data_IF_004848907998
#
_entry.id   IF_004848907998
#
_cell.length_a   1.000
_cell.length_b   1.000
_cell.length_c   1.000
_cell.angle_alpha   90.00
_cell.angle_beta   90.00
_cell.angle_gamma   90.00
#
_symmetry.space_group_name_H-M   'P 1'
#
loop_
_entity.id
_entity.type
_entity.pdbx_description
1 polymer ?
#
# COMPACT_ATOMS: atom_id res chain seq x y z
N UNK A 1 2.26 7.75 -19.41
CA UNK A 1 1.84 8.28 -18.11
C UNK A 1 2.16 8.09 -17.07
N UNK A 2 2.23 9.12 -16.41
CA UNK A 2 2.23 9.47 -15.34
C UNK A 2 2.56 8.41 -13.94
N UNK A 3 2.96 7.52 -14.21
CA UNK A 3 2.95 6.41 -13.57
C UNK A 3 3.65 6.42 -11.66
N UNK A 4 4.96 7.60 -12.30
CA UNK A 4 5.61 8.14 -10.95
C UNK A 4 5.23 9.36 -9.98
N UNK A 5 4.33 9.83 -10.46
CA UNK A 5 3.72 11.35 -9.26
C UNK A 5 2.84 10.44 -8.12
N UNK A 6 2.65 9.82 -8.46
CA UNK A 6 1.71 9.39 -6.47
C UNK A 6 1.94 8.94 -5.70
N UNK A 7 3.31 8.31 -5.78
CA UNK A 7 3.92 8.34 -4.75
C UNK A 7 4.48 9.69 -4.15
N UNK A 8 5.06 10.28 -4.82
CA UNK A 8 5.37 11.87 -3.70
C UNK A 8 4.47 12.83 -3.45
N UNK A 9 3.29 12.39 -4.33
CA UNK A 9 1.63 12.72 -3.81
C UNK A 9 1.67 12.76 -2.15
N UNK A 10 1.95 11.38 -1.61
CA UNK A 10 1.86 11.00 -0.34
C UNK A 10 2.84 11.50 0.41
N UNK A 11 4.48 11.65 -0.01
CA UNK A 11 5.11 12.40 0.69
C UNK A 11 5.02 13.38 1.39
N UNK A 12 4.65 14.23 0.04
CA UNK A 12 4.25 15.96 -0.03
C UNK A 12 3.22 16.18 0.82
N UNK A 13 1.91 15.54 0.25
CA UNK A 13 0.52 15.85 0.80
C UNK A 13 0.67 15.56 2.47
N UNK A 14 1.73 14.52 3.18
CA UNK A 14 1.89 14.83 4.46
C UNK A 14 2.33 15.98 5.18
N UNK A 15 3.77 16.67 4.51
CA UNK A 15 4.05 18.14 4.87
C UNK A 15 3.31 18.79 4.14
N UNK A 16 2.53 19.09 3.32
CA UNK A 16 1.21 20.17 3.52
C UNK A 16 -0.02 19.59 4.22
N UNK A 17 0.09 18.66 4.73
CA UNK A 17 -1.00 18.23 5.76
C UNK A 17 -0.87 18.66 7.00
N UNK A 18 0.44 18.70 6.96
CA UNK A 18 0.70 19.73 8.51
C UNK A 18 0.83 21.31 8.75
N UNK A 19 0.79 21.51 7.82
CA UNK A 19 0.39 22.78 7.60
C UNK A 19 -0.97 23.55 7.47
N UNK A 20 -1.45 22.68 6.50
CA UNK A 20 -3.30 22.54 6.75
C UNK A 20 -3.72 22.25 7.93
N UNK A 21 -3.18 21.36 8.47
CA UNK A 21 -3.83 20.54 9.62
C UNK A 21 -3.80 21.98 10.49
N UNK A 22 -2.99 22.24 11.15
CA UNK A 22 -3.23 23.90 11.82
C UNK A 22 -4.41 24.77 11.92
N UNK A 23 -5.11 24.65 10.46
CA UNK A 23 -6.55 25.82 10.18
C UNK A 23 -8.09 24.78 10.43
N UNK A 24 -7.66 23.59 9.74
CA UNK A 24 -8.77 22.54 9.74
C UNK A 24 -8.85 21.58 11.03
N UNK A 25 -7.70 21.09 11.82
CA UNK A 25 -8.09 21.05 13.32
C UNK A 25 -9.34 21.81 14.09
N UNK A 26 -9.19 22.82 13.76
CA UNK A 26 -10.31 23.85 14.43
C UNK A 26 -11.81 24.05 13.89
N UNK A 27 -11.98 22.97 12.76
CA UNK A 27 -13.00 22.70 12.10
C UNK A 27 -13.43 21.40 11.92
N UNK A 28 -12.55 20.63 11.60
CA UNK A 28 -12.96 19.00 11.39
C UNK A 28 -12.23 17.78 12.02
N UNK A 29 -12.61 17.49 12.91
CA UNK A 29 -12.39 16.35 13.66
C UNK A 29 -11.78 15.27 13.20
N UNK A 30 -11.78 15.19 11.52
CA UNK A 30 -11.96 14.05 11.12
C UNK A 30 -11.05 13.88 10.03
N UNK A 31 -9.74 14.26 9.52
CA UNK A 31 -8.89 13.45 8.48
C UNK A 31 -8.69 12.32 9.27
N UNK A 32 -8.93 10.91 9.26
CA UNK A 32 -8.72 10.01 9.47
C UNK A 32 -8.05 9.01 7.90
N UNK A 33 -6.85 9.00 8.10
CA UNK A 33 -6.52 8.04 7.19
C UNK A 33 -7.01 6.58 7.91
N UNK A 34 -7.68 5.42 6.18
CA UNK A 34 -7.74 4.69 6.64
C UNK A 34 -6.58 3.43 6.74
N UNK A 35 -6.44 2.83 7.76
CA UNK A 35 -5.13 1.47 7.85
C UNK A 35 -6.05 0.47 7.90
N UNK A 36 -5.28 -0.63 7.33
CA UNK A 36 -5.46 -2.13 7.70
C UNK A 36 -4.61 -2.64 8.36
N UNK A 37 -5.00 -3.61 9.34
CA UNK A 37 -4.32 -4.65 9.55
C UNK A 37 -4.32 -5.94 8.90
N UNK A 38 -3.41 -6.08 8.24
CA UNK A 38 -2.97 -7.01 6.83
C UNK A 38 -1.79 -7.72 7.55
N UNK A 39 -2.00 -9.86 6.96
CA UNK A 39 -0.66 -10.62 7.15
C UNK A 39 -0.37 -10.24 5.51
N UNK A 40 1.09 -10.50 5.63
CA UNK A 40 1.79 -10.05 4.40
C UNK A 40 3.32 -11.54 4.88
N UNK A 41 2.82 -12.19 3.68
CA UNK A 41 3.34 -14.01 3.79
C UNK A 41 4.20 -14.37 2.90
N UNK A 42 5.80 -14.63 2.62
CA UNK A 42 6.32 -14.57 1.69
C UNK A 42 6.02 -15.75 1.17
N UNK A 43 6.15 -15.52 -0.57
CA UNK A 43 5.78 -16.52 -0.96
C UNK A 43 6.44 -18.39 -1.23
N UNK A 44 8.10 -17.79 -0.70
CA UNK A 44 8.97 -19.07 -0.54
C UNK A 44 8.65 -20.10 0.43
N UNK A 45 8.90 -19.28 1.43
CA UNK A 45 8.43 -20.23 3.07
C UNK A 45 7.70 -20.14 3.88
N UNK A 46 6.65 -19.08 3.64
CA UNK A 46 4.95 -18.97 3.77
C UNK A 46 5.03 -18.50 5.08
N UNK A 47 6.18 -18.03 5.43
CA UNK A 47 6.44 -17.25 6.62
C UNK A 47 6.20 -15.75 6.49
N UNK A 48 4.83 -15.37 7.74
CA UNK A 48 3.78 -14.15 7.79
C UNK A 48 4.41 -13.11 8.93
N UNK A 49 3.59 -11.76 8.50
CA UNK A 49 4.04 -11.21 9.94
C UNK A 49 2.64 -9.83 9.84
N UNK A 50 1.87 -9.53 10.73
CA UNK A 50 1.25 -8.99 10.42
C UNK A 50 1.61 -7.21 10.32
N UNK A 51 1.05 -6.63 9.32
CA UNK A 51 1.79 -5.05 9.09
C UNK A 51 0.42 -4.17 9.42
N UNK A 52 0.27 -3.09 9.19
CA UNK A 52 -0.17 -2.11 8.67
C UNK A 52 0.09 -1.61 7.50
N UNK A 53 -1.45 -1.57 6.67
CA UNK A 53 -1.07 -1.03 5.49
C UNK A 53 -2.14 0.45 5.71
N UNK A 54 -1.45 1.25 4.20
CA UNK A 54 -2.51 2.86 4.61
C UNK A 54 -2.34 2.16 3.22
N UNK A 55 -4.69 2.73 3.71
CA UNK A 55 -5.27 3.15 1.83
C UNK A 55 -4.95 4.15 1.58
N UNK A 56 -4.40 4.09 0.47
CA UNK A 56 -3.95 5.20 -0.56
C UNK A 56 -4.61 6.09 -1.94
N UNK A 57 -5.78 6.38 -1.81
CA UNK A 57 -6.64 6.50 -3.48
C UNK A 57 -5.43 6.91 -4.36
N UNK A 58 -4.88 7.96 -3.81
CA UNK A 58 -3.51 8.98 -4.88
C UNK A 58 -2.45 8.13 -5.03
N UNK A 59 -2.17 7.50 -4.84
CA UNK A 59 -0.92 5.94 -4.95
C UNK A 59 -1.89 4.98 -6.13
N UNK A 60 -1.08 5.31 -7.06
CA UNK A 60 -0.80 4.52 -8.43
C UNK A 60 -0.13 2.86 -8.36
N UNK A 61 0.23 2.48 -7.23
CA UNK A 61 0.09 1.08 -7.09
C UNK A 61 0.18 0.24 -5.70
N UNK A 62 0.90 -0.60 -5.17
CA UNK A 62 1.27 -1.35 -3.63
C UNK A 62 2.95 -0.69 -3.75
N UNK A 63 2.69 -0.64 -2.56
CA UNK A 63 4.56 -0.37 -1.96
C UNK A 63 4.44 -1.11 -1.04
N UNK A 64 5.77 -1.57 -0.77
CA UNK A 64 6.91 -2.17 0.58
C UNK A 64 7.45 -1.36 1.24
N UNK A 65 7.58 -0.96 2.40
CA UNK A 65 9.13 -0.11 3.06
C UNK A 65 10.35 -1.17 2.99
N UNK A 66 11.32 -0.25 2.32
CA UNK A 66 12.16 -0.68 2.58
C UNK A 66 13.24 -1.94 3.58
N UNK A 67 13.21 -0.80 4.72
CA UNK A 67 13.64 -1.26 5.60
C UNK A 67 12.95 -2.19 6.55
N UNK A 68 11.79 -2.49 6.11
CA UNK A 68 10.82 -3.39 7.07
C UNK A 68 10.61 -4.86 6.01
N UNK A 69 10.79 -4.62 4.85
CA UNK A 69 11.47 -6.16 3.89
C UNK A 69 12.79 -6.36 4.63
N UNK A 70 12.91 -5.62 4.68
CA UNK A 70 14.78 -6.00 4.89
C UNK A 70 14.99 -6.69 6.32
N UNK A 71 14.39 -6.25 7.42
CA UNK A 71 14.48 -6.58 8.85
C UNK A 71 13.67 -7.73 8.78
N UNK A 72 12.38 -8.42 8.17
CA UNK A 72 11.62 -9.67 7.76
C UNK A 72 12.53 -10.79 6.60
N UNK A 73 13.40 -10.22 6.00
CA UNK A 73 14.16 -11.00 4.87
C UNK A 73 12.92 -11.67 3.74
N UNK A 74 12.49 -10.80 3.21
CA UNK A 74 12.03 -10.51 2.06
C UNK A 74 12.45 -10.97 1.12
N UNK A 75 12.77 -11.57 0.42
CA UNK A 75 13.16 -11.54 -1.18
C UNK A 75 12.94 -10.93 -2.10
N UNK A 76 13.07 -10.08 -2.68
CA UNK A 76 13.43 -8.96 -3.64
C UNK A 76 13.77 -9.57 -4.88
N UNK A 77 12.71 -9.16 -5.81
CA UNK A 77 13.33 -9.54 -7.53
C UNK A 77 14.26 -7.66 -8.33
N UNK A 78 14.78 -7.88 -8.82
CA UNK A 78 15.01 -6.69 -9.11
C UNK A 78 14.17 -6.29 -10.83
N UNK A 79 13.72 -5.18 -10.61
CA UNK A 79 13.48 -4.94 -11.96
C UNK A 79 14.07 -4.74 -13.22
N UNK A 80 13.52 -5.35 -14.53
CA UNK A 80 14.17 -4.76 -15.70
C UNK A 80 14.80 -3.49 -15.88
N UNK A 81 13.67 -3.01 -15.39
CA UNK A 81 13.86 -1.38 -15.96
C UNK A 81 13.11 -0.83 -14.85
N UNK A 82 13.82 0.22 -13.79
CA UNK A 82 13.70 1.14 -12.93
C UNK A 82 12.53 2.12 -13.51
N UNK A 83 11.92 2.47 -12.48
CA UNK A 83 10.58 2.94 -12.64
C UNK A 83 10.83 4.25 -12.19
N UNK A 84 10.59 5.55 -12.61
CA UNK A 84 10.97 6.69 -12.33
C UNK A 84 9.79 7.18 -11.32
N UNK A 85 10.17 7.73 -9.98
CA UNK A 85 9.04 8.29 -9.14
C UNK A 85 9.31 9.65 -9.20
N UNK A 86 8.32 10.28 -9.53
CA UNK A 86 7.81 12.11 -9.92
C UNK A 86 7.35 12.74 -8.68
N UNK A 87 7.73 13.80 -8.46
CA UNK A 87 6.51 14.55 -7.87
C UNK A 87 5.28 15.20 -8.44
N UNK A 88 4.65 15.61 -7.83
CA UNK A 88 3.12 16.29 -8.51
C UNK A 88 3.39 17.13 -9.39
N UNK A 89 4.24 18.01 -9.50
CA UNK A 89 4.81 19.37 -10.34
C UNK A 89 5.74 18.20 -11.19
N UNK A 90 5.92 17.07 -11.48
CA UNK A 90 7.00 16.38 -12.52
C UNK A 90 8.15 16.46 -12.60
N UNK A 91 8.36 17.39 -11.28
CA UNK A 91 10.36 16.71 -10.66
C UNK A 91 10.73 15.59 -10.51
N UNK A 92 11.67 15.45 -10.73
CA UNK A 92 11.87 13.88 -9.94
C UNK A 92 12.25 13.84 -8.40
N UNK A 93 11.82 12.77 -7.70
CA UNK A 93 11.52 12.51 -6.85
C UNK A 93 13.21 12.20 -5.97
N UNK A 94 13.75 12.83 -5.09
CA UNK A 94 14.91 12.54 -4.88
C UNK A 94 15.12 11.36 -3.87
N UNK A 95 14.46 10.92 -3.82
CA UNK A 95 14.37 9.24 -3.50
C UNK A 95 14.70 8.24 -4.46
N UNK A 96 14.57 8.69 -5.47
CA UNK A 96 15.46 7.72 -6.31
C UNK A 96 14.22 6.87 -7.65
N UNK A 97 14.34 6.35 -8.12
CA UNK A 97 14.00 5.53 -8.68
C UNK A 97 13.33 4.08 -8.21
N UNK A 98 12.10 3.55 -8.47
CA UNK A 98 11.88 1.96 -8.06
C UNK A 98 12.72 0.96 -9.21
N UNK A 99 13.61 0.34 -8.00
CA UNK A 99 14.44 -0.38 -8.49
C UNK A 99 14.10 -2.06 -8.54
N UNK A 100 13.55 -2.33 -7.19
CA UNK A 100 13.09 -3.60 -6.73
C UNK A 100 11.80 -3.94 -6.87
N UNK A 101 10.82 -5.19 -6.62
CA UNK A 101 9.52 -5.36 -6.19
C UNK A 101 10.12 -6.91 -5.27
N UNK A 102 8.84 -7.35 -4.61
CA UNK A 102 8.68 -8.54 -4.03
C UNK A 102 7.17 -9.09 -4.12
N UNK A 103 7.02 -10.23 -4.64
CA UNK A 103 6.02 -10.92 -4.46
C UNK A 103 5.51 -11.52 -3.04
N UNK A 104 4.51 -11.30 -2.87
CA UNK A 104 3.55 -11.39 -1.89
C UNK A 104 2.35 -12.30 -1.54
N UNK A 105 1.98 -12.99 -0.45
CA UNK A 105 1.07 -13.38 0.03
C UNK A 105 0.08 -12.08 0.75
N UNK A 106 -0.94 -11.88 0.79
CA UNK A 106 -1.69 -10.89 1.39
C UNK A 106 -2.82 -11.43 1.89
N UNK A 107 -3.03 -11.41 3.13
CA UNK A 107 -4.21 -11.64 3.74
C UNK A 107 -4.98 -10.75 4.71
N UNK A 108 -5.80 -10.13 4.54
CA UNK A 108 -6.93 -9.61 4.96
C UNK A 108 -8.44 -10.25 5.49
N UNK A 109 -8.78 -10.28 6.52
CA UNK A 109 -9.74 -11.43 7.38
C UNK A 109 -9.72 -12.54 6.61
N UNK A 110 -10.96 -12.61 5.82
CA UNK A 110 -11.16 -14.15 4.96
C UNK A 110 -10.61 -14.02 3.78
N UNK A 111 -9.90 -12.70 2.91
CA UNK A 111 -9.04 -12.58 2.47
C UNK A 111 -8.22 -13.20 1.65
N UNK A 112 -7.44 -13.66 0.77
CA UNK A 112 -6.19 -13.98 0.42
C UNK A 112 -6.21 -13.58 -0.85
N UNK A 113 -4.72 -13.01 -1.52
CA UNK A 113 -4.34 -12.48 -2.88
C UNK A 113 -3.28 -12.54 -2.87
N UNK A 114 -2.16 -12.78 -3.83
CA UNK A 114 -0.92 -12.98 -4.50
C UNK A 114 -0.49 -11.59 -5.12
N UNK A 115 0.82 -10.98 -4.40
CA UNK A 115 0.30 -9.79 -5.42
C UNK A 115 1.85 -8.92 -5.35
N UNK A 116 2.12 -8.30 -6.31
CA UNK A 116 3.50 -7.98 -6.41
C UNK A 116 3.55 -6.08 -5.83
N UNK A 117 4.54 -5.77 -4.71
CA UNK A 117 4.54 -4.77 -4.55
C UNK A 117 5.92 -3.61 -4.98
N UNK A 118 5.63 -2.80 -4.81
CA UNK A 118 7.10 -2.19 -5.39
C UNK A 118 8.06 -1.62 -3.89
N UNK A 119 9.14 -1.34 -4.24
CA UNK A 119 9.83 -1.40 -2.93
C UNK A 119 10.29 0.23 -2.65
N UNK A 120 9.88 1.17 -1.85
CA UNK A 120 10.32 2.15 -1.54
C UNK A 120 10.56 2.26 -0.20
N UNK A 121 11.44 3.67 -0.05
CA UNK A 121 11.75 4.15 0.92
C UNK A 121 10.22 5.15 2.23
N UNK A 122 9.27 4.23 2.46
CA UNK A 122 8.04 4.83 3.40
C UNK A 122 8.13 5.13 4.29
N UNK A 123 9.75 5.67 4.93
CA UNK A 123 9.50 5.99 6.22
C UNK A 123 9.00 5.47 7.52
N UNK A 124 7.32 5.78 7.89
CA UNK A 124 6.87 5.28 9.04
C UNK A 124 5.82 4.12 8.84
N UNK A 125 5.72 3.98 7.13
CA UNK A 125 4.89 3.33 6.72
C UNK A 125 5.31 1.92 6.36
N UNK A 126 4.44 1.34 6.99
CA UNK A 126 5.07 -0.38 6.30
C UNK A 126 4.79 -0.71 4.79
N UNK A 127 3.55 -0.54 4.01
CA UNK A 127 2.55 -0.98 3.03
C UNK A 127 1.97 0.18 3.16
N UNK A 128 1.64 0.74 1.45
CA UNK A 128 0.44 1.35 0.83
C UNK A 128 -0.13 0.32 -0.04
N UNK A 129 -0.94 0.23 -0.16
CA UNK A 129 -2.41 -0.18 -0.68
C UNK A 129 -2.93 1.21 -1.30
N UNK A 130 -2.59 0.77 -2.91
CA UNK A 130 -2.81 1.79 -3.76
C UNK A 130 -4.37 1.84 -4.54
N UNK A 131 -4.64 3.05 -5.09
CA UNK A 131 -6.05 2.66 -6.51
C UNK A 131 -5.87 1.64 -6.86
N UNK A 132 -5.27 0.88 -7.93
CA UNK A 132 -5.60 -0.73 -8.15
C UNK A 132 -5.96 -1.47 -7.01
N UNK A 133 -5.64 -1.56 -6.13
CA UNK A 133 -6.02 -2.42 -5.37
C UNK A 133 -7.30 -1.72 -4.87
N UNK A 134 -7.62 -0.61 -4.56
CA UNK A 134 -9.06 -0.17 -3.95
C UNK A 134 -10.33 -0.61 -5.35
N UNK A 135 -10.11 -0.38 -6.73
CA UNK A 135 -10.43 -0.65 -7.64
C UNK A 135 -10.60 -2.03 -7.94
N UNK A 136 -9.74 -3.00 -7.27
CA UNK A 136 -10.14 -4.53 -7.62
C UNK A 136 -10.51 -4.71 -6.91
N UNK A 137 -10.51 -4.53 -5.56
CA UNK A 137 -11.26 -5.30 -4.26
C UNK A 137 -12.71 -4.09 -4.25
N UNK A 138 -13.10 -3.12 -4.20
CA UNK A 138 -13.63 -1.87 -4.25
C UNK A 138 -14.65 -2.03 -3.08
N UNK A 139 -13.76 -2.22 -1.72
CA UNK A 139 -14.25 -2.17 -0.21
C UNK A 139 -15.01 -1.28 -0.10
N UNK A 140 -16.40 -1.48 0.99
CA UNK A 140 -17.17 -0.83 1.28
C UNK A 140 -16.40 0.05 2.86
N UNK A 141 -16.06 1.23 2.56
CA UNK A 141 -15.17 1.93 3.41
C UNK A 141 -16.30 2.84 3.97
N UNK A 142 -16.19 2.94 5.55
CA UNK A 142 -16.88 3.71 6.09
C UNK A 142 -15.85 4.95 6.85
N UNK A 143 -15.69 6.34 5.92
CA UNK A 143 -14.90 6.97 6.19
C UNK A 143 -14.86 8.02 7.87
N UNK A 144 -16.14 7.92 8.53
CA UNK A 144 -16.23 8.58 9.59
C UNK A 144 -15.60 7.52 10.60
N UNK A 145 -15.70 6.04 10.23
CA UNK A 145 -14.88 5.17 11.74
C UNK A 145 -13.86 4.43 10.83
N UNK A 146 -13.48 4.71 9.99
CA UNK A 146 -12.38 3.72 8.89
C UNK A 146 -12.63 2.52 9.10
N UNK A 147 -13.72 1.83 9.34
CA UNK A 147 -14.11 0.78 9.29
C UNK A 147 -13.96 -0.07 7.65
N UNK A 148 -13.54 -0.99 7.08
CA UNK A 148 -13.49 -1.63 5.64
C UNK A 148 -14.05 -3.08 5.92
N UNK A 149 -15.44 -3.15 4.93
CA UNK A 149 -15.77 -3.93 4.32
C UNK A 149 -15.62 -4.61 3.36
N UNK A 150 -15.39 -6.25 3.42
CA UNK A 150 -14.46 -6.57 1.83
C UNK A 150 -15.82 -7.69 1.35
N UNK A 151 -16.95 -6.56 0.54
CA UNK A 151 -18.10 -7.28 0.22
C UNK A 151 -18.08 -7.62 -0.99
N UNK A 152 -17.17 -6.76 -2.16
CA UNK A 152 -17.33 -6.49 -3.75
C UNK A 152 -16.16 -7.13 -3.96
N UNK A 153 -15.32 -8.07 -3.34
CA UNK A 153 -13.99 -8.71 -4.13
C UNK A 153 -14.33 -9.38 -4.99
N UNK A 154 -13.36 -9.63 -6.31
CA UNK A 154 -13.22 -10.64 -7.15
C UNK A 154 -13.46 -11.89 -6.60
N UNK A 155 -14.30 -12.96 -7.23
CA UNK A 155 -14.28 -14.36 -6.51
C UNK A 155 -13.26 -15.05 -6.53
N UNK A 156 -11.60 -14.50 -6.74
CA UNK A 156 -10.28 -15.15 -6.82
C UNK A 156 -10.39 -15.24 -5.58
N UNK A 157 -10.27 -14.02 -5.13
CA UNK A 157 -10.06 -13.95 -3.40
C UNK A 157 -10.45 -15.21 -2.79
N UNK A 158 -12.00 -15.73 -3.05
CA UNK A 158 -12.97 -16.16 -1.88
C UNK A 158 -12.32 -18.10 -2.07
N UNK A 159 -11.53 -17.68 -3.65
CA UNK A 159 -11.35 -19.73 -4.01
C UNK A 159 -10.14 -19.88 -3.16
N UNK A 160 -8.79 -18.91 -3.38
CA UNK A 160 -8.06 -19.29 -2.84
C UNK A 160 -7.67 -19.47 -1.28
N UNK A 161 -8.38 -19.29 -1.01
CA UNK A 161 -8.93 -19.36 0.54
C UNK A 161 -8.95 -20.77 0.93
N UNK A 162 -10.12 -21.31 -0.60
CA UNK A 162 -10.50 -22.85 0.20
C UNK A 162 -9.78 -24.21 -0.19
N UNK A 163 -8.70 -23.59 -1.42
CA UNK A 163 -7.38 -24.33 -1.49
C UNK A 163 -6.53 -24.43 -0.78
N UNK A 164 -6.27 -23.64 0.42
CA UNK A 164 -5.16 -23.64 1.24
C UNK A 164 -5.61 -24.09 2.74
N UNK A 165 -7.22 -24.23 2.74
CA UNK A 165 -7.42 -25.23 3.79
C UNK A 165 -7.97 -26.37 3.43
N UNK A 166 -7.40 -27.17 2.43
CA UNK A 166 -7.69 -28.60 1.79
C UNK A 166 -6.02 -28.71 2.14
#
# INVERSE_FOLDING_TARGET
>A
MQQGSIWTVVLNGAAKKEDRQRDVRRTFKMLREVWLNIGVEKVDTHEGITVKALLDSSATGMFMDKKMAAKHGFRLQKLERPVAVRNVDGTNNSRGAITHQVEVNVYYKSHVERMRMDMCDLEKIDVILGMPWLQAHNPEINWETGKVKMTRCPLLCGRNMKLEKG
#
